data_IF_752200745836
#
_entry.id   IF_752200745836
#
_cell.length_a   1.000
_cell.length_b   1.000
_cell.length_c   1.000
_cell.angle_alpha   90.00
_cell.angle_beta   90.00
_cell.angle_gamma   90.00
#
_symmetry.space_group_name_H-M   'P 1'
#
loop_
_entity.id
_entity.type
_entity.pdbx_description
1 polymer ?
#
# COMPACT_ATOMS: atom_id res chain seq x y z
N UNK A 1 -25.60 5.99 -4.36
CA UNK A 1 -24.21 4.95 -3.98
C UNK A 1 -23.21 5.07 -3.13
N UNK A 2 -23.36 4.38 -2.32
CA UNK A 2 -21.98 5.01 -0.92
C UNK A 2 -20.78 4.55 -1.59
N UNK A 3 -19.93 5.37 -1.62
CA UNK A 3 -18.56 5.55 -1.54
C UNK A 3 -17.71 4.49 -0.53
N UNK A 4 -17.17 3.62 -1.12
CA UNK A 4 -16.43 2.50 -0.29
C UNK A 4 -14.59 3.55 -0.20
N UNK A 5 -14.08 3.32 0.73
CA UNK A 5 -12.58 3.64 0.44
C UNK A 5 -12.05 2.50 1.02
N UNK A 6 -11.03 1.79 0.51
CA UNK A 6 -10.21 0.72 0.57
C UNK A 6 -8.71 1.30 0.91
N UNK A 7 -7.88 0.73 1.80
CA UNK A 7 -6.84 0.95 2.05
C UNK A 7 -5.63 -0.54 1.58
N UNK A 8 -5.56 -0.82 1.05
CA UNK A 8 -4.64 -1.99 0.53
C UNK A 8 -2.78 -2.19 0.76
N UNK A 9 -2.32 -2.95 1.64
CA UNK A 9 -0.82 -2.94 2.04
C UNK A 9 -0.46 -4.23 1.24
N UNK A 10 0.84 -4.22 0.28
CA UNK A 10 1.18 -4.98 -0.26
C UNK A 10 2.98 -5.23 0.37
N UNK A 11 3.24 -6.41 1.08
CA UNK A 11 4.34 -6.95 1.58
C UNK A 11 5.16 -7.95 1.12
N UNK A 12 6.44 -7.72 0.78
CA UNK A 12 6.92 -8.91 0.64
C UNK A 12 8.78 -8.60 0.89
N UNK A 13 9.74 -9.39 0.37
CA UNK A 13 11.08 -9.16 0.81
C UNK A 13 11.62 -9.42 -0.61
N UNK A 14 12.93 -8.16 -0.83
CA UNK A 14 13.93 -8.54 -2.27
C UNK A 14 14.49 -9.69 -1.62
N UNK A 15 14.91 -10.53 -3.06
CA UNK A 15 15.17 -11.82 -3.51
C UNK A 15 16.30 -11.53 -3.76
N UNK A 16 17.35 -12.07 -4.36
CA UNK A 16 18.70 -12.04 -4.95
C UNK A 16 19.30 -11.09 -5.21
N UNK A 17 19.37 -9.66 -4.17
CA UNK A 17 19.58 -8.47 -5.12
C UNK A 17 21.46 -8.66 -4.92
N UNK A 18 21.69 -7.95 -5.91
CA UNK A 18 23.45 -7.76 -6.72
C UNK A 18 23.64 -5.83 -5.79
N UNK A 19 24.76 -6.60 -5.94
CA UNK A 19 25.57 -4.93 -5.25
C UNK A 19 24.98 -4.14 -6.19
N UNK A 20 25.43 -3.78 -7.33
CA UNK A 20 24.63 -2.88 -8.13
C UNK A 20 22.83 -2.87 -7.51
N UNK A 21 22.23 -3.38 -7.00
CA UNK A 21 20.65 -3.32 -6.70
C UNK A 21 20.52 -3.10 -5.89
N UNK A 22 21.57 -3.24 -4.94
CA UNK A 22 21.27 -2.59 -3.49
C UNK A 22 22.06 -1.52 -3.00
N UNK A 23 22.98 -1.02 -4.11
CA UNK A 23 23.79 0.00 -3.41
C UNK A 23 22.19 1.13 -4.55
N UNK A 24 21.45 1.01 -5.50
CA UNK A 24 20.55 2.11 -6.18
C UNK A 24 19.61 2.17 -5.01
N UNK A 25 18.60 1.00 -4.59
CA UNK A 25 17.89 0.98 -3.48
C UNK A 25 18.13 1.52 -1.99
N UNK A 26 19.83 1.74 -2.05
CA UNK A 26 19.85 2.53 -0.22
C UNK A 26 20.45 4.11 -1.04
N UNK A 27 20.30 4.65 -2.38
CA UNK A 27 20.54 6.04 -2.85
C UNK A 27 19.15 6.57 -3.01
N UNK A 28 18.14 5.79 -3.44
CA UNK A 28 16.63 6.07 -3.01
C UNK A 28 15.91 5.91 -2.22
N UNK A 29 16.73 5.48 -0.74
CA UNK A 29 15.91 4.97 0.76
C UNK A 29 15.37 6.10 1.52
N UNK A 30 15.79 7.50 1.44
CA UNK A 30 15.58 8.43 1.30
C UNK A 30 13.79 8.77 1.43
N UNK A 31 13.88 8.04 0.12
CA UNK A 31 12.29 9.02 -0.97
C UNK A 31 11.60 7.80 -0.13
N UNK A 32 11.61 6.81 0.17
CA UNK A 32 10.87 5.38 0.55
C UNK A 32 11.17 5.46 1.94
N UNK A 33 11.44 6.17 3.02
CA UNK A 33 11.29 6.35 4.38
C UNK A 33 10.04 6.01 5.20
N UNK A 34 9.92 4.77 6.02
CA UNK A 34 8.61 5.12 6.82
C UNK A 34 7.75 5.78 6.97
N UNK A 35 8.46 7.08 7.87
CA UNK A 35 7.82 8.28 7.94
C UNK A 35 6.83 8.82 6.69
N UNK A 36 7.22 8.61 5.23
CA UNK A 36 6.44 8.98 4.83
C UNK A 36 5.54 8.23 3.99
N UNK A 37 4.86 7.08 4.94
CA UNK A 37 3.97 5.74 4.66
C UNK A 37 2.85 6.96 4.84
N UNK A 38 1.93 6.65 3.40
CA UNK A 38 0.85 7.27 3.13
C UNK A 38 0.30 6.15 2.19
N UNK A 39 -1.05 6.03 2.05
CA UNK A 39 -1.69 5.36 1.45
C UNK A 39 -2.14 6.48 0.52
N UNK A 40 -1.88 5.90 -1.39
CA UNK A 40 -2.25 6.73 -2.12
C UNK A 40 -2.57 5.89 -3.56
N UNK A 41 -3.33 6.36 -4.30
CA UNK A 41 -3.89 5.56 -5.55
C UNK A 41 -2.44 5.33 -6.19
N UNK A 42 -1.52 5.37 -6.35
CA UNK A 42 -0.37 5.29 -7.13
C UNK A 42 0.50 4.14 -6.19
N UNK A 43 0.31 4.49 -5.19
CA UNK A 43 1.11 3.27 -4.06
C UNK A 43 2.34 3.97 -3.60
N UNK A 44 2.20 3.97 -2.01
CA UNK A 44 3.70 4.60 -1.66
C UNK A 44 4.60 3.27 -1.13
N UNK A 45 5.76 3.28 -2.08
CA UNK A 45 6.61 2.01 -1.37
C UNK A 45 7.31 3.00 -0.39
N UNK A 46 7.57 1.90 0.94
CA UNK A 46 8.79 1.93 1.85
C UNK A 46 9.42 0.79 1.81
N UNK A 47 10.34 0.96 2.84
CA UNK A 47 11.78 -0.27 2.74
C UNK A 47 12.61 0.62 3.84
N UNK A 48 13.50 -0.22 4.35
CA UNK A 48 14.60 -0.13 4.90
C UNK A 48 15.83 -1.21 4.97
N UNK A 49 16.46 -1.45 3.50
CA UNK A 49 17.12 -2.08 2.62
C UNK A 49 18.71 -2.42 3.96
N UNK A 50 18.79 -1.70 4.55
CA UNK A 50 20.03 -0.94 5.40
C UNK A 50 19.85 -2.36 6.72
N UNK A 51 18.24 -1.90 7.38
CA UNK A 51 17.69 -2.88 8.59
C UNK A 51 17.94 -4.69 7.72
N UNK A 52 16.54 -4.71 6.84
CA UNK A 52 16.03 -5.80 6.43
C UNK A 52 15.96 -5.57 4.99
N UNK A 53 15.38 -6.99 4.13
CA UNK A 53 15.23 -6.78 2.44
C UNK A 53 14.32 -7.01 2.33
N UNK A 54 13.05 -6.45 3.40
CA UNK A 54 11.28 -6.09 3.27
C UNK A 54 11.12 -4.38 2.88
N UNK A 55 10.13 -5.07 1.97
CA UNK A 55 9.01 -3.46 1.71
C UNK A 55 7.63 -3.73 1.82
N UNK A 56 6.88 -2.81 2.12
CA UNK A 56 5.73 -2.61 1.69
C UNK A 56 5.43 -1.09 0.71
N UNK A 57 4.24 -1.61 0.25
CA UNK A 57 3.03 -0.56 -0.44
C UNK A 57 2.01 -0.39 0.07
N UNK A 58 1.61 0.57 -0.05
CA UNK A 58 0.35 0.94 0.49
C UNK A 58 -0.42 2.03 -0.73
N UNK A 59 -1.39 1.58 -0.84
CA UNK A 59 -2.75 1.86 -1.85
C UNK A 59 -4.18 2.37 -1.12
N UNK A 60 -4.25 3.35 -1.97
CA UNK A 60 -5.59 4.02 -1.74
C UNK A 60 -6.45 3.32 -3.11
N UNK A 61 -7.83 2.99 -2.41
CA UNK A 61 -8.82 2.92 -3.74
C UNK A 61 -10.32 2.98 -3.30
N UNK A 62 -11.07 3.22 -3.91
CA UNK A 62 -12.44 3.49 -3.99
C UNK A 62 -13.15 3.02 -4.65
N UNK A 63 -14.61 2.22 -4.42
CA UNK A 63 -15.35 1.11 -4.63
C UNK A 63 -16.68 1.62 -4.26
N UNK A 64 -18.01 1.16 -4.91
CA UNK A 64 -19.36 0.79 -4.94
C UNK A 64 -19.55 -0.20 -4.13
N UNK A 65 -19.25 -1.23 -4.38
CA UNK A 65 -19.54 -2.62 -3.51
C UNK A 65 -18.17 -3.13 -2.81
N UNK A 66 -18.92 -3.78 -2.35
CA UNK A 66 -17.96 -4.55 -0.95
C UNK A 66 -17.20 -5.67 -1.81
N UNK A 67 -17.49 -6.50 -3.01
CA UNK A 67 -16.28 -6.95 -4.08
C UNK A 67 -15.56 -6.22 -4.87
N UNK A 68 -15.32 -5.30 -4.95
CA UNK A 68 -14.40 -4.09 -5.43
C UNK A 68 -13.27 -4.19 -4.36
N UNK A 69 -13.37 -4.50 -3.19
CA UNK A 69 -11.94 -4.51 -2.73
C UNK A 69 -11.31 -5.73 -2.98
N UNK A 70 -11.80 -7.16 -3.60
CA UNK A 70 -10.98 -7.61 -4.21
C UNK A 70 -10.35 -7.21 -5.38
N UNK A 71 -11.31 -6.70 -6.36
CA UNK A 71 -10.55 -6.06 -7.51
C UNK A 71 -9.25 -4.93 -7.36
N UNK A 72 -9.68 -4.19 -6.00
CA UNK A 72 -8.53 -3.14 -5.43
C UNK A 72 -7.03 -3.78 -5.34
N UNK A 73 -7.62 -5.07 -4.56
CA UNK A 73 -6.48 -5.84 -4.19
C UNK A 73 -5.26 -6.49 -5.36
N UNK A 74 -5.93 -6.97 -5.89
CA UNK A 74 -5.46 -7.78 -7.27
C UNK A 74 -4.83 -6.42 -8.07
N UNK A 75 -5.44 -5.33 -8.07
CA UNK A 75 -4.78 -4.50 -8.83
C UNK A 75 -3.29 -4.01 -8.22
N UNK A 76 -3.22 -4.12 -6.77
CA UNK A 76 -2.76 -2.90 -5.93
C UNK A 76 -1.26 -4.05 -6.04
N UNK A 77 -1.87 -5.54 -6.04
CA UNK A 77 -0.78 -6.47 -6.04
C UNK A 77 0.23 -6.63 -7.81
N UNK A 78 -0.35 -6.36 -8.51
CA UNK A 78 -0.04 -6.07 -10.03
C UNK A 78 0.79 -5.12 -10.10
N UNK A 79 -0.05 -3.83 -9.57
CA UNK A 79 1.15 -2.88 -9.54
C UNK A 79 2.62 -2.88 -8.41
N UNK A 80 2.49 -3.25 -7.56
CA UNK A 80 3.52 -3.31 -6.81
C UNK A 80 4.51 -4.94 -7.54
N UNK A 81 3.67 -5.74 -8.14
CA UNK A 81 4.97 -6.11 -9.02
C UNK A 81 5.79 -5.25 -10.29
N UNK A 82 4.81 -5.28 -10.95
CA UNK A 82 5.32 -4.28 -11.91
C UNK A 82 6.10 -3.17 -11.95
N UNK A 83 6.14 -2.41 -10.57
CA UNK A 83 7.07 -1.60 -10.30
C UNK A 83 8.88 -1.89 -9.40
N UNK A 84 8.81 -3.62 -9.29
CA UNK A 84 9.30 -4.56 -8.77
C UNK A 84 10.66 -4.94 -10.18
N UNK A 85 9.80 -5.61 -11.15
CA UNK A 85 9.93 -6.30 -12.14
C UNK A 85 10.56 -5.09 -13.07
N UNK A 86 10.03 -4.11 -13.92
CA UNK A 86 10.74 -3.16 -14.35
C UNK A 86 11.61 -2.26 -14.15
N UNK A 87 12.10 -2.47 -12.65
CA UNK A 87 13.68 -2.24 -11.95
C UNK A 87 14.46 -3.44 -11.77
N UNK A 88 14.08 -4.57 -12.34
CA UNK A 88 14.58 -5.90 -12.13
C UNK A 88 14.79 -6.58 -11.21
N UNK A 89 14.28 -5.88 -9.78
CA UNK A 89 14.27 -6.58 -8.65
C UNK A 89 13.44 -7.71 -8.43
N UNK A 90 14.03 -8.98 -7.78
CA UNK A 90 13.82 -10.34 -7.41
C UNK A 90 12.57 -10.08 -6.01
N UNK A 91 11.92 -11.02 -6.10
CA UNK A 91 11.36 -10.65 -5.10
C UNK A 91 10.14 -12.17 -4.11
N UNK A 92 10.25 -12.42 -3.36
CA UNK A 92 9.56 -13.12 -2.56
C UNK A 92 8.62 -12.93 -1.55
N UNK A 93 7.81 -13.93 -0.70
CA UNK A 93 6.88 -13.89 0.29
C UNK A 93 5.61 -12.57 0.18
N UNK A 94 5.31 -12.49 -1.49
CA UNK A 94 4.34 -11.61 -1.12
C UNK A 94 2.79 -11.77 -0.63
N UNK A 95 2.42 -10.78 0.00
CA UNK A 95 1.27 -10.79 0.87
C UNK A 95 0.55 -9.79 0.63
N UNK A 96 -0.84 -9.56 0.16
CA UNK A 96 -1.92 -8.59 0.34
C UNK A 96 -2.81 -9.04 1.38
N UNK A 97 -2.64 -7.43 1.90
CA UNK A 97 -4.08 -7.24 3.02
C UNK A 97 -4.92 -5.91 2.65
N UNK A 98 -6.11 -6.17 2.86
CA UNK A 98 -7.16 -4.86 2.23
C UNK A 98 -7.74 -4.99 3.52
N UNK A 99 -8.54 -3.46 3.46
CA UNK A 99 -9.44 -2.96 4.54
C UNK A 99 -10.48 -2.20 3.88
N UNK A 100 -11.48 -2.58 4.29
CA UNK A 100 -12.43 -1.25 4.05
C UNK A 100 -12.91 -0.72 5.26
N UNK A 101 -12.80 1.38 4.71
CA UNK A 101 -12.69 1.49 6.16
C UNK A 101 -14.32 2.19 5.80
N UNK A 102 -15.20 1.81 5.54
CA UNK A 102 -16.54 1.99 5.44
C UNK A 102 -17.31 1.23 6.56
N UNK A 103 -16.40 -0.34 6.66
CA UNK A 103 -16.93 -1.03 7.95
C UNK A 103 -15.98 -0.54 8.92
N UNK A 104 -15.11 0.32 9.04
CA UNK A 104 -14.24 0.41 10.32
C UNK A 104 -15.31 1.33 11.10
N UNK A 105 -15.09 0.84 12.68
CA UNK A 105 -16.40 1.71 13.55
C UNK A 105 -15.65 2.89 13.70
N UNK A 106 -17.21 4.16 13.40
CA UNK A 106 -16.95 5.06 13.42
C UNK A 106 -16.40 6.41 14.68
N UNK A 107 -15.20 6.76 14.16
CA UNK A 107 -14.06 7.80 15.32
C UNK A 107 -15.35 8.64 16.43
N UNK A 108 -15.09 9.15 17.34
CA UNK A 108 -16.04 9.89 17.67
C UNK A 108 -16.14 11.14 17.06
N UNK A 109 -15.35 11.87 16.03
CA UNK A 109 -15.18 13.12 15.51
C UNK A 109 -15.97 12.74 14.25
N UNK A 110 -15.97 11.50 13.53
CA UNK A 110 -16.96 11.40 12.62
C UNK A 110 -18.32 10.74 12.80
N UNK A 111 -18.40 10.31 14.07
CA UNK A 111 -20.26 10.36 14.49
C UNK A 111 -20.68 11.29 14.86
N UNK A 112 -20.05 12.70 15.28
CA UNK A 112 -20.25 14.15 15.56
C UNK A 112 -20.60 14.73 13.87
N UNK A 113 -19.44 14.45 13.36
CA UNK A 113 -20.08 15.04 11.79
C UNK A 113 -20.79 14.64 11.16
N UNK A 114 -21.24 13.38 11.23
CA UNK A 114 -22.66 12.35 10.80
C UNK A 114 -23.67 12.96 11.38
N UNK A 115 -23.65 13.54 12.52
CA UNK A 115 -24.99 13.71 13.08
C UNK A 115 -25.48 15.61 13.17
N UNK A 116 -24.09 16.30 12.33
CA UNK A 116 -24.62 17.25 11.95
C UNK A 116 -24.88 17.42 10.68
N UNK A 117 -24.52 16.52 9.58
CA UNK A 117 -24.88 16.54 8.16
C UNK A 117 -26.53 15.71 8.00
N UNK A 118 -26.91 15.68 8.99
CA UNK A 118 -28.05 14.70 9.09
C UNK A 118 -29.22 15.54 9.73
N UNK A 119 -28.86 16.80 9.79
CA UNK A 119 -29.90 18.08 10.11
C UNK A 119 -30.12 19.05 9.40
#
# INVERSE_FOLDING_TARGET
MSTRTFRITVRGAFDALTDAQRAALLADAAEHDVLRAAFTPEGTLTYDIAARPAFVFRFSAAGEKEEDILEATERAEEAAKTWLTERGYGFKQLRSTAEDLSQAPLGKRQRRAARTAGA
#
